data_IF_585815632387
#
_entry.id   IF_585815632387
#
_cell.length_a   1.000
_cell.length_b   1.000
_cell.length_c   1.000
_cell.angle_alpha   90.00
_cell.angle_beta   90.00
_cell.angle_gamma   90.00
#
_symmetry.space_group_name_H-M   'P 1'
#
loop_
_entity.id
_entity.type
_entity.pdbx_description
1 polymer ?
#
# COMPACT_ATOMS: atom_id res chain seq x y z
N UNK A 1 -17.00 -10.53 1.35
CA UNK A 1 -16.01 -10.08 0.58
C UNK A 1 -16.68 -9.66 -0.57
N UNK A 2 -15.87 -8.71 -0.93
CA UNK A 2 -16.79 -7.98 -2.04
C UNK A 2 -15.54 -8.00 -3.01
N UNK A 3 -16.26 -8.97 -4.43
CA UNK A 3 -15.42 -8.97 -5.55
C UNK A 3 -15.27 -8.04 -6.73
N UNK A 4 -16.45 -6.59 -6.56
CA UNK A 4 -15.91 -5.87 -7.48
C UNK A 4 -14.77 -4.81 -6.68
N UNK A 5 -14.90 -4.22 -5.15
CA UNK A 5 -13.84 -4.08 -4.74
C UNK A 5 -12.40 -4.53 -5.12
N UNK A 6 -12.10 -5.75 -4.96
CA UNK A 6 -11.25 -6.58 -5.02
C UNK A 6 -10.81 -6.32 -6.44
N UNK A 7 -11.95 -6.47 -7.61
CA UNK A 7 -11.47 -6.03 -9.33
C UNK A 7 -10.99 -4.57 -9.56
N UNK A 8 -11.76 -3.68 -8.67
CA UNK A 8 -11.22 -2.11 -8.91
C UNK A 8 -10.05 -2.08 -8.22
N UNK A 9 -9.42 -2.43 -7.25
CA UNK A 9 -8.01 -2.58 -6.03
C UNK A 9 -6.96 -3.47 -7.74
N UNK A 10 -7.25 -4.34 -8.31
CA UNK A 10 -6.36 -4.85 -9.12
C UNK A 10 -6.10 -3.84 -10.03
N UNK A 11 -7.22 -3.69 -10.93
CA UNK A 11 -7.30 -2.39 -11.84
C UNK A 11 -6.33 -1.22 -11.37
N UNK A 12 -6.49 -0.39 -10.09
CA UNK A 12 -6.12 0.61 -9.87
C UNK A 12 -4.77 0.16 -9.56
N UNK A 13 -4.31 -1.23 -9.06
CA UNK A 13 -2.38 -1.13 -8.84
C UNK A 13 -1.86 -1.43 -10.22
N UNK A 14 -3.03 -1.71 -11.64
CA UNK A 14 -2.57 -1.67 -13.03
C UNK A 14 -2.25 -0.64 -13.32
N UNK A 15 -2.68 0.29 -13.23
CA UNK A 15 -2.49 1.74 -13.47
C UNK A 15 -1.57 2.39 -12.57
N UNK A 16 -1.10 2.17 -11.51
CA UNK A 16 -0.12 2.64 -10.86
C UNK A 16 1.51 2.33 -11.41
N UNK A 17 1.03 0.72 -11.54
CA UNK A 17 2.75 0.17 -12.14
C UNK A 17 2.92 0.54 -13.00
N UNK A 18 2.06 0.99 -13.63
CA UNK A 18 2.14 2.03 -15.37
C UNK A 18 3.19 3.20 -15.32
N UNK A 19 3.51 3.53 -14.00
CA UNK A 19 3.73 4.77 -13.88
C UNK A 19 4.96 5.01 -12.74
N UNK A 20 4.77 3.85 -12.05
CA UNK A 20 5.66 4.16 -10.67
C UNK A 20 5.91 2.28 -10.59
N UNK A 21 7.64 2.37 -9.52
CA UNK A 21 8.15 1.18 -9.17
C UNK A 21 8.44 0.95 -7.59
N UNK A 22 8.39 -0.26 -7.52
CA UNK A 22 8.97 -0.59 -6.19
C UNK A 22 10.02 -0.69 -5.60
N UNK A 23 10.75 -0.04 -4.75
CA UNK A 23 12.25 -0.03 -4.12
C UNK A 23 12.09 -1.36 -2.82
N UNK A 24 12.63 -2.40 -2.98
CA UNK A 24 12.33 -3.38 -1.95
C UNK A 24 13.88 -3.98 -1.46
N UNK A 25 13.91 -2.90 -0.03
CA UNK A 25 14.99 -3.58 0.84
C UNK A 25 15.40 -4.91 1.11
N UNK A 26 16.67 -5.56 1.15
CA UNK A 26 16.63 -6.98 2.12
C UNK A 26 17.71 -6.95 2.48
N UNK A 27 17.97 -7.72 3.61
CA UNK A 27 18.90 -8.33 3.65
C UNK A 27 18.72 -10.17 3.51
N UNK A 28 20.18 -10.98 2.90
CA UNK A 28 20.22 -12.13 3.07
C UNK A 28 19.73 -12.99 4.23
N UNK A 29 19.92 -12.45 5.16
CA UNK A 29 19.85 -13.50 6.58
C UNK A 29 18.68 -12.75 7.12
N UNK A 30 17.86 -12.38 6.55
CA UNK A 30 16.73 -11.29 6.82
C UNK A 30 15.13 -12.66 6.82
N UNK A 31 14.62 -13.49 7.94
CA UNK A 31 13.66 -14.32 7.35
C UNK A 31 12.17 -13.46 7.08
N UNK A 32 12.23 -13.11 7.48
CA UNK A 32 10.88 -11.73 7.20
C UNK A 32 11.43 -11.08 5.53
N UNK A 33 12.69 -11.04 5.14
CA UNK A 33 12.91 -10.68 3.98
C UNK A 33 12.20 -11.98 3.11
N UNK A 34 12.72 -13.03 3.31
CA UNK A 34 12.44 -14.18 2.81
C UNK A 34 11.06 -14.53 2.14
N UNK A 35 10.24 -13.97 3.31
CA UNK A 35 8.67 -13.97 3.12
C UNK A 35 8.15 -13.22 1.98
N UNK A 36 8.26 -11.62 2.21
CA UNK A 36 8.19 -10.51 1.70
C UNK A 36 8.70 -10.95 0.36
N UNK A 37 9.80 -11.30 -0.24
CA UNK A 37 10.48 -11.47 -1.62
C UNK A 37 9.34 -12.20 -2.96
N UNK A 38 8.69 -13.16 -2.11
CA UNK A 38 7.62 -14.05 -3.00
C UNK A 38 6.40 -12.95 -3.43
N UNK A 39 6.07 -12.24 -2.39
CA UNK A 39 5.10 -11.78 -2.50
C UNK A 39 4.62 -10.38 -3.30
N UNK A 40 6.48 -9.46 -2.98
CA UNK A 40 6.74 -8.38 -4.11
C UNK A 40 6.83 -9.25 -5.48
N UNK A 41 7.41 -10.11 -5.57
CA UNK A 41 7.49 -10.75 -6.77
C UNK A 41 6.45 -11.50 -7.66
N UNK A 42 4.80 -11.40 -7.06
CA UNK A 42 3.85 -11.66 -7.62
C UNK A 42 3.11 -10.60 -7.53
N UNK A 43 3.49 -9.14 -7.15
CA UNK A 43 2.72 -7.82 -7.87
C UNK A 43 3.15 -7.39 -9.08
N UNK A 44 5.00 -7.83 -8.97
CA UNK A 44 5.39 -7.57 -10.44
C UNK A 44 5.12 -8.02 -11.67
N UNK A 45 4.53 -9.67 -11.20
CA UNK A 45 4.01 -10.45 -12.20
C UNK A 45 2.62 -10.09 -12.61
N UNK A 46 1.94 -10.02 -11.07
CA UNK A 46 0.26 -9.41 -11.66
C UNK A 46 -0.28 -8.75 -11.95
N UNK A 47 0.85 -7.29 -11.53
CA UNK A 47 0.23 -5.58 -11.77
C UNK A 47 1.20 -5.35 -13.02
N UNK A 48 2.77 -5.62 -12.83
CA UNK A 48 3.21 -5.07 -13.69
C UNK A 48 4.33 -4.04 -13.36
N UNK A 49 4.44 -4.22 -12.01
CA UNK A 49 5.36 -2.91 -11.43
C UNK A 49 6.57 -3.70 -11.60
N UNK A 50 7.47 -2.69 -11.39
CA UNK A 50 9.17 -3.36 -11.73
C UNK A 50 9.53 -2.96 -10.73
N UNK A 51 10.34 -3.64 -10.32
CA UNK A 51 10.83 -3.52 -8.86
C UNK A 51 12.31 -3.78 -8.64
N UNK A 52 13.01 -2.90 -7.89
CA UNK A 52 14.14 -2.65 -8.18
C UNK A 52 14.52 -3.33 -6.51
N UNK A 53 15.32 -4.01 -6.44
CA UNK A 53 15.31 -4.88 -4.95
C UNK A 53 17.23 -4.23 -5.13
N UNK A 54 17.39 -4.02 -3.53
CA UNK A 54 18.50 -3.12 -2.87
C UNK A 54 18.68 -4.33 -1.66
N UNK A 55 20.06 -4.86 -2.08
CA UNK A 55 20.73 -5.65 -0.99
C UNK A 55 21.19 -4.78 0.13
N UNK A 56 21.19 -4.55 1.28
CA UNK A 56 21.94 -4.17 2.56
C UNK A 56 22.92 -4.90 2.61
N UNK A 57 23.21 -5.83 2.74
CA UNK A 57 24.25 -6.81 2.93
C UNK A 57 25.17 -7.33 2.19
N UNK A 58 24.57 -6.43 0.90
CA UNK A 58 25.30 -7.37 -0.82
C UNK A 58 25.17 -8.64 -1.10
N UNK A 59 24.16 -9.07 -0.63
CA UNK A 59 23.93 -10.49 -0.81
C UNK A 59 22.81 -11.01 -1.76
N UNK A 60 22.44 -12.15 -2.55
CA UNK A 60 21.54 -12.60 -2.85
C UNK A 60 20.42 -13.21 -2.03
N UNK A 61 19.02 -12.95 -2.33
CA UNK A 61 18.30 -13.86 -1.28
C UNK A 61 17.74 -15.10 -1.72
N UNK A 62 18.22 -15.68 -0.61
CA UNK A 62 18.66 -17.47 -0.66
C UNK A 62 17.40 -18.43 -1.79
N UNK A 63 16.32 -17.90 -1.61
CA UNK A 63 15.00 -18.10 -2.75
C UNK A 63 15.53 -18.01 -3.92
N UNK A 64 16.46 -17.23 -4.57
CA UNK A 64 17.07 -17.03 -5.68
C UNK A 64 16.14 -15.59 -6.64
N UNK A 65 14.98 -14.88 -5.84
CA UNK A 65 14.36 -14.21 -5.97
C UNK A 65 14.88 -12.53 -6.67
N UNK A 66 14.87 -12.23 -7.40
CA UNK A 66 15.21 -10.54 -7.70
C UNK A 66 16.75 -10.90 -8.38
N UNK A 67 17.31 -11.50 -9.08
CA UNK A 67 18.51 -11.95 -8.98
C UNK A 67 19.35 -10.77 -10.09
N UNK A 68 18.59 -9.79 -10.37
CA UNK A 68 19.19 -8.89 -10.81
C UNK A 68 19.32 -7.71 -9.64
N UNK A 69 19.40 -8.21 -8.63
CA UNK A 69 19.26 -7.28 -7.68
C UNK A 69 20.82 -6.28 -6.88
N UNK A 70 20.45 -4.66 -6.53
CA UNK A 70 21.59 -3.86 -6.96
C UNK A 70 22.75 -4.03 -4.79
N UNK A 71 23.59 -3.20 -5.04
CA UNK A 71 23.70 -3.59 -3.80
C UNK A 71 23.92 -2.24 -2.92
N UNK A 72 23.44 -1.95 -1.59
CA UNK A 72 22.93 -1.25 -1.20
C UNK A 72 24.23 0.20 -1.11
N UNK A 73 24.15 1.23 -1.67
CA UNK A 73 25.54 2.08 -1.78
C UNK A 73 25.37 3.40 -1.24
N UNK A 74 24.34 3.36 -0.54
CA UNK A 74 23.43 4.82 0.90
C UNK A 74 22.39 4.88 0.54
N UNK A 75 21.72 4.36 -0.58
CA UNK A 75 19.98 4.22 -0.55
C UNK A 75 19.27 3.75 0.55
N UNK A 76 19.53 3.23 1.57
CA UNK A 76 19.12 2.68 2.74
C UNK A 76 19.19 3.85 3.89
N UNK A 77 20.33 4.53 3.60
CA UNK A 77 20.40 5.72 4.72
C UNK A 77 19.84 6.68 4.41
N UNK A 78 19.77 7.07 2.95
CA UNK A 78 19.57 8.05 2.52
C UNK A 78 17.95 8.07 2.82
N UNK A 79 17.21 7.22 2.84
CA UNK A 79 15.70 6.94 2.64
C UNK A 79 15.32 6.77 4.19
N UNK A 80 16.20 6.57 5.30
CA UNK A 80 15.78 6.28 6.27
C UNK A 80 15.43 4.82 7.09
N UNK A 81 15.82 4.07 6.03
CA UNK A 81 15.90 2.39 6.13
C UNK A 81 16.28 1.69 7.49
N UNK A 82 15.64 1.25 8.62
CA UNK A 82 16.02 1.40 9.87
C UNK A 82 15.69 -0.10 9.79
N UNK A 83 15.05 -0.57 9.47
CA UNK A 83 14.02 -2.19 9.50
C UNK A 83 13.65 -2.74 8.00
N UNK A 84 14.10 -3.83 7.96
CA UNK A 84 13.73 -4.86 6.82
C UNK A 84 13.07 -5.68 7.03
N UNK A 85 11.84 -6.11 5.77
CA UNK A 85 12.44 -6.14 4.53
C UNK A 85 11.44 -4.46 4.86
N UNK A 86 11.69 -3.58 3.62
CA UNK A 86 11.41 -2.10 3.66
C UNK A 86 11.12 -1.73 1.91
N UNK A 87 9.71 -1.39 1.89
CA UNK A 87 9.18 -1.15 0.40
C UNK A 87 8.67 0.64 0.45
N UNK A 88 9.12 0.74 -0.79
CA UNK A 88 9.25 1.93 -1.45
C UNK A 88 8.73 2.33 -2.63
N UNK A 89 7.10 3.15 -2.77
CA UNK A 89 6.73 3.36 -4.24
C UNK A 89 7.44 4.47 -5.06
N UNK A 90 7.67 4.35 -5.75
CA UNK A 90 8.53 5.33 -6.64
C UNK A 90 8.50 5.90 -8.27
N UNK A 91 8.24 6.70 -8.38
CA UNK A 91 8.10 7.75 -9.43
C UNK A 91 9.21 8.70 -10.24
N UNK A 92 10.09 8.03 -10.48
CA UNK A 92 11.60 9.02 -10.70
C UNK A 92 11.28 9.82 -11.75
N UNK A 93 12.09 10.87 -11.59
CA UNK A 93 12.94 11.51 -10.24
C UNK A 93 12.21 11.98 -9.25
N UNK A 94 10.83 12.32 -9.15
CA UNK A 94 9.98 13.21 -8.31
C UNK A 94 9.51 12.48 -7.35
N UNK A 95 9.01 11.46 -7.12
CA UNK A 95 8.57 10.46 -6.12
C UNK A 95 9.07 9.38 -5.28
N UNK A 96 9.41 9.91 -3.69
CA UNK A 96 9.77 8.67 -3.46
C UNK A 96 8.95 8.66 -1.99
N UNK A 97 7.83 7.61 -2.02
CA UNK A 97 6.59 7.49 -1.05
C UNK A 97 7.04 6.15 -0.22
N UNK A 98 7.47 6.26 1.45
CA UNK A 98 7.44 5.08 2.39
C UNK A 98 6.15 4.43 2.02
N UNK A 99 6.08 2.93 1.70
CA UNK A 99 5.03 1.73 1.55
C UNK A 99 4.89 0.97 3.66
N UNK A 100 6.41 0.84 3.60
CA UNK A 100 6.36 0.64 4.99
C UNK A 100 7.67 -0.56 4.97
N UNK A 101 8.34 -0.39 6.20
CA UNK A 101 8.99 -1.62 6.96
C UNK A 101 8.46 -2.10 7.94
N UNK A 102 9.09 -3.71 7.31
CA UNK A 102 8.32 -4.77 8.08
C UNK A 102 7.81 -5.26 7.18
N UNK A 103 7.95 -6.72 7.65
CA UNK A 103 6.86 -7.82 6.96
C UNK A 103 5.41 -7.23 6.34
N UNK A 104 4.93 -7.18 5.02
CA UNK A 104 3.55 -6.61 5.11
C UNK A 104 2.76 -7.73 3.96
N UNK A 105 1.48 -8.31 4.47
CA UNK A 105 0.61 -9.13 3.66
C UNK A 105 0.44 -8.78 2.25
N UNK A 106 0.30 -9.64 1.32
CA UNK A 106 -0.50 -8.87 -0.14
C UNK A 106 -1.35 -7.32 0.26
N UNK A 107 -2.30 -8.13 1.05
CA UNK A 107 -3.58 -7.22 1.29
C UNK A 107 -3.05 -5.91 1.57
N UNK A 108 -2.18 -5.66 2.68
CA UNK A 108 -1.34 -4.62 3.61
C UNK A 108 -0.38 -3.53 2.39
N UNK A 109 0.06 -4.19 1.88
CA UNK A 109 1.21 -3.77 0.48
C UNK A 109 0.08 -3.02 -0.20
N UNK A 110 -1.23 -4.27 -1.19
CA UNK A 110 -1.75 -3.41 -2.16
C UNK A 110 -2.65 -2.29 -1.46
N UNK A 111 -3.33 -2.25 -0.23
CA UNK A 111 -3.88 -1.40 0.14
C UNK A 111 -3.07 -0.15 0.40
N UNK A 112 -1.79 -0.01 1.11
CA UNK A 112 -0.89 1.14 1.46
C UNK A 112 -0.71 1.60 0.25
N UNK A 113 -0.07 0.88 -1.38
CA UNK A 113 0.51 1.41 -2.43
C UNK A 113 -0.83 2.38 -3.01
N UNK A 114 -1.99 1.74 -2.93
CA UNK A 114 -3.11 2.77 -3.24
C UNK A 114 -3.16 4.17 -2.39
N UNK A 115 -3.38 3.62 -1.35
CA UNK A 115 -3.21 4.92 -0.36
C UNK A 115 -2.12 6.08 -1.29
N UNK A 116 -1.03 5.61 -0.71
CA UNK A 116 0.01 6.34 -1.34
C UNK A 116 -0.36 6.90 -2.56
N UNK A 117 -0.66 6.12 -3.80
CA UNK A 117 -1.57 6.64 -5.22
C UNK A 117 -2.49 7.97 -5.05
N UNK A 118 -3.86 7.61 -4.22
CA UNK A 118 -4.37 8.60 -4.38
C UNK A 118 -4.18 9.73 -3.26
N UNK A 119 -2.75 9.52 -2.50
CA UNK A 119 -2.26 10.85 -1.78
C UNK A 119 -1.69 11.81 -2.74
N UNK A 120 -0.82 10.75 -3.33
CA UNK A 120 0.10 11.60 -4.57
C UNK A 120 -1.03 12.02 -5.81
N UNK A 121 -2.41 11.73 -6.00
CA UNK A 121 -3.15 12.46 -6.50
C UNK A 121 -3.26 11.64 -8.20
N UNK A 122 -2.45 10.71 -8.47
CA UNK A 122 -2.48 9.53 -9.22
C UNK A 122 -3.85 9.00 -9.38
N UNK A 123 -4.84 8.54 -8.71
CA UNK A 123 -6.01 8.16 -8.68
C UNK A 123 -6.87 9.26 -7.88
N UNK A 124 -8.43 9.19 -8.52
CA UNK A 124 -8.89 10.20 -7.98
C UNK A 124 -9.92 9.65 -6.58
N UNK A 125 -10.63 10.18 -6.20
CA UNK A 125 -11.51 9.79 -4.62
C UNK A 125 -12.45 8.86 -5.36
N UNK A 126 -13.14 9.12 -6.40
CA UNK A 126 -13.73 7.60 -6.67
C UNK A 126 -13.39 6.40 -7.21
N UNK A 127 -12.30 6.16 -7.99
CA UNK A 127 -11.41 5.59 -8.19
C UNK A 127 -11.12 4.66 -6.28
N UNK A 128 -10.63 5.67 -5.72
CA UNK A 128 -9.96 5.25 -4.71
C UNK A 128 -10.67 4.34 -3.57
N UNK A 129 -12.48 4.92 -3.82
CA UNK A 129 -13.48 4.36 -3.00
C UNK A 129 -13.86 3.21 -3.09
N UNK A 130 -13.78 3.20 -4.82
CA UNK A 130 -14.08 2.33 -5.64
C UNK A 130 -13.36 0.35 -4.99
N UNK A 131 -12.34 1.01 -4.61
CA UNK A 131 -11.22 0.01 -4.22
C UNK A 131 -11.29 -0.60 -2.68
N UNK A 132 -11.87 -0.05 -2.12
CA UNK A 132 -12.77 -0.15 -0.92
C UNK A 132 -14.01 -1.04 -0.08
N UNK A 133 -13.60 -1.83 0.21
CA UNK A 133 -14.77 -2.89 0.98
C UNK A 133 -16.36 -2.17 1.30
N UNK A 134 -17.16 -2.11 1.00
CA UNK A 134 -18.39 -1.94 1.24
C UNK A 134 -18.55 -2.11 3.05
N UNK A 135 -18.38 -1.76 4.21
CA UNK A 135 -18.54 -1.30 5.03
C UNK A 135 -20.25 -1.72 5.62
N UNK A 136 -20.62 -3.14 6.61
CA UNK A 136 -21.76 -3.45 6.38
C UNK A 136 -22.29 -1.73 7.97
N UNK A 137 -23.44 -1.69 7.30
CA UNK A 137 -24.15 -0.84 8.44
C UNK A 137 -23.56 0.63 8.44
N UNK A 138 -22.44 1.23 7.23
CA UNK A 138 -22.20 2.15 6.93
C UNK A 138 -23.11 2.33 5.88
N UNK A 139 -23.36 3.96 5.78
CA UNK A 139 -24.40 4.38 4.91
C UNK A 139 -23.21 5.27 4.43
N UNK A 140 -22.69 4.97 2.77
CA UNK A 140 -21.64 5.94 2.46
C UNK A 140 -21.81 7.02 1.66
N UNK A 141 -23.05 7.43 1.73
CA UNK A 141 -23.74 8.84 1.21
C UNK A 141 -24.17 10.10 2.22
N UNK A 142 -23.68 10.10 3.49
CA UNK A 142 -23.92 11.40 4.15
C UNK A 142 -22.58 12.27 3.80
N UNK A 143 -23.51 13.05 3.76
CA UNK A 143 -22.66 14.54 3.40
C UNK A 143 -22.30 14.72 4.82
N UNK A 144 -21.40 15.97 4.59
CA UNK A 144 -20.86 16.14 6.06
C UNK A 144 -22.30 17.34 6.48
N UNK A 145 -22.84 17.99 5.32
CA UNK A 145 -23.80 18.52 5.85
C UNK A 145 -25.00 17.65 6.24
N UNK A 146 -25.49 16.73 6.19
CA UNK A 146 -26.31 15.64 6.21
C UNK A 146 -26.26 15.40 7.49
N UNK A 147 -25.00 14.68 7.94
CA UNK A 147 -24.42 14.88 9.45
C UNK A 147 -24.80 15.60 10.49
N UNK A 148 -23.99 16.68 9.79
CA UNK A 148 -24.77 17.62 10.71
C UNK A 148 -25.84 18.10 11.30
N UNK A 149 -26.91 18.15 10.67
CA UNK A 149 -28.23 18.24 10.85
C UNK A 149 -28.14 16.76 11.48
N UNK A 150 -27.86 15.84 11.28
CA UNK A 150 -28.51 14.76 11.84
C UNK A 150 -28.06 14.80 13.41
N UNK A 151 -26.60 14.89 13.51
CA UNK A 151 -26.26 15.64 15.20
C UNK A 151 -26.92 16.59 15.70
N UNK A 152 -27.87 17.62 14.94
CA UNK A 152 -28.33 18.72 15.94
C UNK A 152 -29.44 18.42 15.83
N UNK A 153 -30.19 17.35 15.34
CA UNK A 153 -31.53 17.04 15.73
C UNK A 153 -31.58 15.98 17.08
N UNK A 154 -30.40 14.93 17.17
CA UNK A 154 -30.14 13.76 17.93
C UNK A 154 -28.87 13.79 18.39
N UNK A 155 -28.00 14.52 19.75
CA UNK A 155 -26.59 14.24 19.83
C UNK A 155 -26.14 12.93 20.09
N UNK A 156 -27.08 12.18 20.57
CA UNK A 156 -26.52 10.76 20.77
C UNK A 156 -26.13 10.10 19.64
N UNK A 157 -26.49 10.53 18.02
CA UNK A 157 -26.74 10.47 17.30
C UNK A 157 -25.07 9.42 16.60
N UNK A 158 -24.31 10.90 17.11
CA UNK A 158 -23.03 10.71 16.72
C UNK A 158 -22.19 9.40 17.43
N UNK A 159 -22.33 9.56 18.23
CA UNK A 159 -21.98 7.77 18.89
C UNK A 159 -22.32 6.71 18.25
N UNK A 160 -23.69 6.67 17.98
CA UNK A 160 -23.84 5.36 17.46
C UNK A 160 -23.44 5.18 16.18
N UNK A 161 -23.49 6.25 15.81
CA UNK A 161 -22.75 6.46 13.99
C UNK A 161 -20.93 6.05 13.98
N UNK A 162 -20.44 6.82 14.94
CA UNK A 162 -19.22 6.49 15.55
C UNK A 162 -19.12 4.46 15.84
N UNK A 163 -20.11 4.53 16.71
CA UNK A 163 -19.85 2.98 17.03
C UNK A 163 -19.90 1.54 16.01
N UNK A 164 -21.07 2.11 15.32
CA UNK A 164 -21.16 1.53 13.56
C UNK A 164 -19.86 1.63 12.86
N UNK A 165 -19.21 2.70 12.84
CA UNK A 165 -17.70 2.75 12.15
C UNK A 165 -16.83 1.83 12.94
N UNK A 166 -16.75 0.88 14.14
CA UNK A 166 -15.73 0.75 14.64
C UNK A 166 -14.72 1.92 15.51
N UNK A 167 -15.30 2.48 15.60
CA UNK A 167 -14.73 4.15 16.53
C UNK A 167 -13.44 4.32 17.32
N UNK A 168 -14.90 3.14 18.40
CA UNK A 168 -15.14 3.49 19.78
C UNK A 168 -15.11 2.03 20.27
#
# INVERSE_FOLDING_TARGET
MDREAGTQRDVALGEVAKRAGLFFFYRSDCPYCHAQAPIIESMALNYGFEVFAIAVDGLPLPGGEFPNYKVDSGQAQSLSVTTVPAVFLVDPPNVITPIGQGAMSLDELNNRIILAAHQAGWIDDQTYYATRPVQPGVSLAMSAQELNEKILQDPEFLVRYLRAQGGL
#
